data_IF_289745741689
#
_entry.id   IF_289745741689
#
_cell.length_a   1.000
_cell.length_b   1.000
_cell.length_c   1.000
_cell.angle_alpha   90.00
_cell.angle_beta   90.00
_cell.angle_gamma   90.00
#
_symmetry.space_group_name_H-M   'P 1'
#
loop_
_entity.id
_entity.type
_entity.pdbx_description
1 polymer ?
#
# COMPACT_ATOMS: atom_id res chain seq x y z
N UNK A 1 -20.20 22.98 -1.50
CA UNK A 1 -19.57 21.85 -0.99
C UNK A 1 -18.07 22.03 -0.04
N UNK A 2 -17.95 21.33 0.96
CA UNK A 2 -16.80 21.01 1.48
C UNK A 2 -15.83 20.52 0.91
N UNK A 3 -14.99 20.26 0.27
CA UNK A 3 -13.83 19.73 -0.22
C UNK A 3 -13.35 18.33 0.47
N UNK A 4 -13.63 17.31 -0.03
CA UNK A 4 -13.45 15.48 0.64
C UNK A 4 -12.10 15.44 0.17
N UNK A 5 -11.51 15.64 1.04
CA UNK A 5 -9.61 15.19 0.79
C UNK A 5 -9.94 13.75 1.29
N UNK A 6 -10.73 12.60 1.70
CA UNK A 6 -10.42 11.46 2.56
C UNK A 6 -10.47 11.16 0.70
N UNK A 7 -9.86 9.66 0.98
CA UNK A 7 -9.73 8.83 -0.28
C UNK A 7 -9.98 7.67 0.53
N UNK A 8 -9.69 7.08 1.47
CA UNK A 8 -9.80 6.00 2.25
C UNK A 8 -9.90 5.66 3.66
N UNK A 9 -10.65 5.07 4.48
CA UNK A 9 -10.33 4.87 5.53
C UNK A 9 -10.38 3.25 5.87
N UNK A 10 -9.75 2.85 6.96
CA UNK A 10 -9.70 1.63 6.94
C UNK A 10 -9.27 1.30 8.82
N UNK A 11 -10.45 0.92 9.69
CA UNK A 11 -10.49 0.54 10.67
C UNK A 11 -9.77 1.67 12.10
N UNK A 12 -8.43 1.85 11.67
CA UNK A 12 -8.34 2.99 12.43
C UNK A 12 -6.71 3.71 11.68
N UNK A 13 -7.16 3.60 10.38
CA UNK A 13 -6.37 4.53 9.59
C UNK A 13 -7.20 5.66 8.54
N UNK A 14 -6.87 6.83 8.02
CA UNK A 14 -7.23 7.55 7.39
C UNK A 14 -5.92 7.53 6.27
N UNK A 15 -6.37 7.33 4.66
CA UNK A 15 -5.84 7.97 3.64
C UNK A 15 -6.08 9.64 3.03
N UNK A 16 -5.92 10.21 2.67
CA UNK A 16 -6.09 11.19 2.43
C UNK A 16 -5.12 12.24 1.49
N UNK A 17 -5.50 13.08 0.36
CA UNK A 17 -5.14 13.60 -0.54
C UNK A 17 -4.49 14.93 -0.40
N UNK A 18 -3.52 15.25 -0.29
CA UNK A 18 -2.77 16.43 0.80
C UNK A 18 -2.12 17.34 -0.28
N UNK A 19 -1.86 16.87 -1.63
CA UNK A 19 -1.50 17.68 -2.76
C UNK A 19 -2.67 19.60 -2.49
N UNK A 20 -4.06 18.85 -2.88
CA UNK A 20 -4.80 20.08 -3.04
C UNK A 20 -4.70 20.71 -1.60
N UNK A 21 -4.73 20.20 -0.12
CA UNK A 21 -4.49 21.30 0.99
C UNK A 21 -3.42 22.07 0.52
N UNK A 22 -2.55 21.41 0.43
CA UNK A 22 -0.72 22.47 0.26
C UNK A 22 -0.86 23.31 -0.98
N UNK A 23 -1.35 23.21 -2.05
CA UNK A 23 -1.83 24.47 -2.63
C UNK A 23 -2.84 25.17 -2.25
N UNK A 24 -3.75 25.04 -1.52
CA UNK A 24 -4.79 26.00 -1.23
C UNK A 24 -4.51 26.77 -0.68
N UNK A 25 -3.15 26.53 0.33
CA UNK A 25 -2.46 27.22 1.62
C UNK A 25 -1.01 27.64 1.23
N UNK A 26 -0.57 27.70 0.05
CA UNK A 26 1.00 28.11 -0.71
C UNK A 26 0.59 27.74 -2.27
N UNK A 27 -0.54 29.24 -2.50
CA UNK A 27 -0.76 29.52 -3.77
C UNK A 27 0.30 29.91 -4.29
N UNK A 28 0.70 29.56 -6.25
CA UNK A 28 1.59 30.43 -7.05
C UNK A 28 3.20 29.73 -6.36
N UNK A 29 3.26 29.22 -5.48
CA UNK A 29 4.62 28.58 -5.40
C UNK A 29 4.90 26.91 -5.83
N UNK A 30 5.89 27.01 -6.66
CA UNK A 30 6.25 26.12 -7.85
C UNK A 30 7.47 25.28 -6.35
N UNK A 31 6.89 23.89 -6.00
CA UNK A 31 7.54 23.46 -4.62
C UNK A 31 8.02 22.18 -5.19
N UNK A 32 9.30 21.49 -5.37
CA UNK A 32 10.05 20.53 -5.40
C UNK A 32 9.22 19.45 -4.71
N UNK A 33 9.74 18.11 -4.90
CA UNK A 33 9.11 17.18 -4.23
C UNK A 33 9.50 17.01 -2.58
N UNK A 34 10.67 17.46 -2.30
CA UNK A 34 11.19 17.71 -0.98
C UNK A 34 10.47 18.59 -0.71
N UNK A 35 10.01 19.45 -0.79
CA UNK A 35 9.11 21.12 -0.40
C UNK A 35 7.94 20.60 -0.29
N UNK A 36 7.33 20.16 -1.27
CA UNK A 36 5.58 19.11 -0.94
C UNK A 36 5.76 18.37 0.12
N UNK A 37 6.72 17.74 0.30
CA UNK A 37 6.52 16.57 1.48
C UNK A 37 6.96 17.25 2.81
N UNK A 38 7.73 18.36 2.93
CA UNK A 38 7.37 19.16 3.98
C UNK A 38 6.58 20.19 4.51
N UNK A 39 5.75 20.25 3.59
CA UNK A 39 4.59 20.99 3.80
C UNK A 39 3.56 20.34 4.05
N UNK A 40 3.56 19.18 3.45
CA UNK A 40 2.67 18.01 3.66
C UNK A 40 2.92 17.37 5.36
N UNK A 41 4.32 17.18 5.88
CA UNK A 41 4.30 17.18 7.25
C UNK A 41 3.80 17.80 8.30
N UNK A 42 4.36 19.26 8.07
CA UNK A 42 3.57 20.43 8.37
C UNK A 42 1.93 20.38 8.70
N UNK A 43 1.36 20.21 7.43
CA UNK A 43 -0.17 19.93 7.39
C UNK A 43 -0.57 18.22 8.31
N UNK A 44 0.23 17.71 8.06
CA UNK A 44 -0.15 16.18 9.18
C UNK A 44 0.21 16.58 10.37
N UNK A 45 1.30 17.58 10.98
CA UNK A 45 1.48 17.72 12.30
C UNK A 45 0.20 18.49 12.78
N UNK A 46 -0.03 19.71 12.35
CA UNK A 46 -1.77 20.27 12.86
C UNK A 46 -2.67 19.23 12.58
N UNK A 47 -2.67 18.81 11.69
CA UNK A 47 -4.08 17.60 12.00
C UNK A 47 -3.74 16.82 13.38
N UNK A 48 -2.82 15.91 13.29
CA UNK A 48 -2.49 15.27 14.51
C UNK A 48 -2.50 15.49 16.00
N UNK A 49 -2.45 17.24 15.69
CA UNK A 49 -2.39 18.00 17.34
C UNK A 49 -4.06 17.99 17.36
N UNK A 50 -4.45 18.43 16.48
CA UNK A 50 -6.40 18.66 16.48
C UNK A 50 -6.75 17.75 16.63
N UNK A 51 -6.36 16.56 16.15
CA UNK A 51 -7.14 14.62 16.51
C UNK A 51 -7.15 14.75 17.87
N UNK A 52 -5.92 14.73 18.43
CA UNK A 52 -5.29 14.07 19.79
C UNK A 52 -6.07 14.66 20.78
N UNK A 53 -6.15 16.58 20.56
CA UNK A 53 -7.25 17.53 21.33
C UNK A 53 -8.51 16.95 21.56
N UNK A 54 -8.99 16.85 20.07
CA UNK A 54 -10.38 16.17 20.32
C UNK A 54 -10.56 14.95 20.90
N UNK A 55 -9.81 14.08 20.89
CA UNK A 55 -9.99 12.84 21.72
C UNK A 55 -10.06 12.86 23.18
N UNK A 56 -8.67 14.13 23.67
CA UNK A 56 -9.06 14.49 24.79
C UNK A 56 -10.35 14.76 25.63
N UNK A 57 -10.68 15.73 24.31
CA UNK A 57 -11.68 16.62 24.75
C UNK A 57 -13.43 14.72 24.98
N UNK A 58 -13.06 14.31 24.02
CA UNK A 58 -14.50 13.18 24.20
C UNK A 58 -14.07 12.24 25.16
N UNK A 59 -12.75 11.78 25.49
CA UNK A 59 -12.56 11.07 26.70
C UNK A 59 -12.84 11.65 27.83
N UNK A 60 -12.62 13.14 27.94
CA UNK A 60 -12.84 13.78 29.19
C UNK A 60 -14.78 13.52 29.41
N UNK A 61 -15.48 13.87 28.39
CA UNK A 61 -17.05 14.45 28.28
C UNK A 61 -17.67 13.21 28.05
N UNK A 62 -17.11 12.04 27.45
CA UNK A 62 -17.89 10.46 27.46
C UNK A 62 -17.33 9.15 28.64
N UNK A 63 -16.36 9.27 28.63
CA UNK A 63 -15.61 8.21 29.74
C UNK A 63 -15.29 8.44 30.84
N UNK A 64 -15.00 10.42 31.15
CA UNK A 64 -14.51 10.91 32.72
C UNK A 64 -12.68 10.07 32.91
N UNK A 65 -12.48 10.20 31.57
CA UNK A 65 -11.08 10.32 31.45
C UNK A 65 -10.33 11.35 31.25
N UNK A 66 -9.20 11.65 31.57
CA UNK A 66 -8.47 13.11 31.78
C UNK A 66 -7.73 13.06 30.41
N UNK A 67 -7.25 11.86 29.74
CA UNK A 67 -6.67 12.10 28.39
C UNK A 67 -6.76 10.37 28.38
N UNK A 68 -6.85 10.29 26.57
CA UNK A 68 -7.17 9.18 25.73
C UNK A 68 -5.47 8.59 25.42
N UNK A 69 -5.88 7.09 25.40
CA UNK A 69 -4.74 5.90 25.23
C UNK A 69 -3.82 6.08 23.79
N UNK A 70 -5.06 6.37 22.43
CA UNK A 70 -4.76 6.29 21.26
C UNK A 70 -3.25 7.04 20.94
N UNK A 71 -2.21 6.25 20.14
CA UNK A 71 -1.32 6.95 19.41
C UNK A 71 -1.46 7.39 17.86
N UNK A 72 -2.18 8.75 18.00
CA UNK A 72 -2.46 8.79 16.51
C UNK A 72 -1.17 9.86 16.00
N UNK A 73 -1.00 9.26 14.95
CA UNK A 73 0.36 10.39 14.20
C UNK A 73 0.39 9.79 12.88
N UNK A 74 1.12 10.74 12.33
CA UNK A 74 1.26 10.35 10.71
C UNK A 74 2.42 9.19 10.56
N UNK A 75 1.86 8.39 9.72
CA UNK A 75 2.76 7.44 9.46
C UNK A 75 3.43 7.43 8.36
N UNK A 76 2.99 7.23 6.64
CA UNK A 76 3.42 7.10 5.57
C UNK A 76 2.95 8.76 4.69
N UNK A 77 4.02 8.77 3.83
CA UNK A 77 3.37 9.75 2.77
C UNK A 77 3.48 8.81 1.24
N UNK A 78 2.76 9.07 0.55
CA UNK A 78 3.16 8.31 -0.50
C UNK A 78 2.93 8.90 -1.73
N UNK A 79 3.50 9.09 -2.58
CA UNK A 79 3.61 9.87 -4.20
C UNK A 79 2.34 9.77 -4.81
N UNK A 80 2.61 8.32 -4.81
CA UNK A 80 0.77 7.42 -5.39
C UNK A 80 0.16 6.52 -5.16
N UNK A 81 -0.62 6.25 -5.09
CA UNK A 81 -1.81 5.37 -5.04
C UNK A 81 -2.28 4.72 -5.64
N UNK A 82 -2.66 3.07 -5.72
CA UNK A 82 -3.73 2.43 -6.39
C UNK A 82 -4.50 1.69 -5.54
N UNK A 83 -5.80 2.40 -5.12
CA UNK A 83 -6.66 1.84 -4.56
C UNK A 83 -8.48 0.93 -5.23
N UNK A 84 -7.89 -0.18 -5.40
CA UNK A 84 -8.75 -1.62 -6.13
C UNK A 84 -10.09 -1.25 -5.20
N UNK A 85 -10.26 -2.29 -3.84
CA UNK A 85 -10.93 -2.36 -3.12
C UNK A 85 -10.75 -1.88 -1.52
N UNK A 86 -11.45 -2.52 -0.92
CA UNK A 86 -11.86 -2.68 0.69
C UNK A 86 -10.17 -3.35 0.91
N UNK A 87 -9.16 -2.66 1.66
CA UNK A 87 -7.98 -3.63 1.91
C UNK A 87 -6.95 -4.06 0.85
N UNK A 88 -7.16 -3.85 -0.30
CA UNK A 88 -6.63 -4.07 -1.74
C UNK A 88 -5.84 -2.80 -2.39
N UNK A 89 -5.12 -2.41 -2.09
CA UNK A 89 -4.15 -1.42 -2.60
C UNK A 89 -2.74 -1.32 -2.84
N UNK A 90 -1.93 -0.66 -3.53
CA UNK A 90 -0.60 -0.29 -3.60
C UNK A 90 -0.18 0.89 -3.14
N UNK A 91 0.70 1.41 -3.05
CA UNK A 91 1.55 2.49 -2.41
C UNK A 91 2.89 2.43 -3.16
N UNK A 92 3.05 4.26 -3.38
CA UNK A 92 4.99 4.35 -3.85
C UNK A 92 5.28 5.12 -2.47
N UNK A 93 5.63 4.96 -1.79
CA UNK A 93 5.58 5.30 -0.46
C UNK A 93 7.33 5.94 -0.36
N UNK A 94 7.06 7.33 -0.28
CA UNK A 94 8.82 8.18 -0.08
C UNK A 94 9.10 8.46 1.55
N UNK A 95 8.22 8.85 2.35
CA UNK A 95 8.00 9.20 3.51
C UNK A 95 7.81 7.85 4.66
N UNK A 96 8.21 7.45 5.54
CA UNK A 96 7.87 6.73 6.34
C UNK A 96 7.58 7.01 7.93
N UNK A 97 7.51 7.40 8.49
CA UNK A 97 7.48 7.97 10.01
C UNK A 97 8.79 8.90 9.44
N UNK A 98 8.43 9.93 9.25
CA UNK A 98 9.83 10.69 8.91
C UNK A 98 10.99 10.82 8.10
N UNK A 99 11.53 9.82 7.94
CA UNK A 99 12.13 9.09 7.36
C UNK A 99 12.10 8.95 5.43
N UNK A 100 13.02 9.16 4.96
CA UNK A 100 13.09 9.42 3.28
C UNK A 100 13.19 8.35 3.03
N UNK A 101 12.22 7.50 2.68
CA UNK A 101 11.91 5.91 1.62
C UNK A 101 11.85 6.41 0.24
N UNK A 102 11.57 4.94 -0.39
CA UNK A 102 11.17 5.00 -1.38
C UNK A 102 11.16 3.51 -2.15
N UNK A 103 9.74 2.79 -1.79
CA UNK A 103 9.58 1.32 -1.68
C UNK A 103 8.07 1.26 -1.76
N UNK A 104 7.72 0.45 -2.39
CA UNK A 104 6.13 -0.02 -2.49
C UNK A 104 5.45 -0.73 -1.85
N UNK A 105 4.97 -0.31 -1.02
CA UNK A 105 3.57 -0.94 -0.36
C UNK A 105 2.45 -1.51 -0.10
N UNK A 106 1.95 -2.73 -0.69
CA UNK A 106 0.93 -3.47 -0.87
C UNK A 106 0.36 -4.51 0.20
N UNK A 107 -1.05 -4.10 0.01
CA UNK A 107 -2.13 -5.15 0.65
C UNK A 107 -3.28 -5.37 -0.23
N UNK A 108 -3.32 -6.87 0.13
CA UNK A 108 -3.99 -7.77 0.01
C UNK A 108 -3.86 -7.96 -1.55
N UNK A 109 -3.21 -7.36 -2.41
CA UNK A 109 -3.08 -7.85 -3.94
C UNK A 109 -2.27 -9.38 -4.17
N UNK A 110 -2.41 -10.34 -5.38
CA UNK A 110 -2.44 -11.19 -5.45
C UNK A 110 -0.80 -11.09 -5.53
N UNK A 111 0.41 -10.19 -5.28
CA UNK A 111 1.49 -10.42 -5.64
C UNK A 111 2.07 -10.03 -4.51
N UNK A 112 1.82 -10.88 -3.13
CA UNK A 112 1.92 -10.73 -2.40
C UNK A 112 1.67 -12.22 -1.53
N UNK A 113 0.68 -13.19 -2.04
CA UNK A 113 0.08 -14.23 -2.03
C UNK A 113 1.54 -15.50 -1.82
N UNK A 114 1.57 -16.27 -1.24
CA UNK A 114 3.14 -17.42 -1.39
C UNK A 114 2.44 -18.62 -2.35
N UNK A 115 1.14 -18.38 -2.17
CA UNK A 115 0.21 -19.79 -3.07
C UNK A 115 -0.04 -19.06 -4.49
N UNK A 116 0.87 -17.93 -5.61
CA UNK A 116 0.83 -17.68 -6.33
C UNK A 116 2.00 -17.65 -8.07
N UNK A 117 2.10 -18.26 -8.43
CA UNK A 117 2.88 -18.28 -9.46
C UNK A 117 3.74 -17.59 -9.42
N UNK A 118 5.14 -17.70 -10.03
CA UNK A 118 6.19 -16.41 -9.83
C UNK A 118 6.30 -15.76 -10.77
N UNK A 119 6.20 -16.35 -11.90
CA UNK A 119 6.01 -15.54 -12.86
C UNK A 119 4.73 -14.22 -13.19
N UNK A 120 3.68 -14.90 -12.76
CA UNK A 120 3.04 -14.13 -12.25
C UNK A 120 2.56 -13.01 -11.38
N UNK A 121 3.21 -13.34 -10.40
CA UNK A 121 3.70 -12.17 -9.40
C UNK A 121 4.65 -11.02 -10.25
N UNK A 122 5.70 -11.87 -10.69
CA UNK A 122 6.94 -10.82 -11.10
C UNK A 122 5.93 -9.72 -12.03
N UNK A 123 4.69 -10.29 -12.90
CA UNK A 123 4.58 -9.60 -14.10
C UNK A 123 3.67 -8.37 -12.99
N UNK A 124 2.56 -9.29 -12.62
CA UNK A 124 1.93 -8.03 -11.46
C UNK A 124 2.09 -6.78 -10.55
N UNK A 125 3.57 -7.46 -10.28
CA UNK A 125 4.28 -6.51 -9.89
C UNK A 125 5.10 -5.10 -10.39
N UNK A 126 5.42 -5.81 -11.65
CA UNK A 126 5.96 -4.55 -12.55
C UNK A 126 4.85 -3.88 -13.02
N UNK A 127 3.68 -4.53 -13.39
CA UNK A 127 2.88 -3.65 -13.93
C UNK A 127 2.35 -2.87 -12.70
N UNK A 128 1.87 -2.73 -11.62
CA UNK A 128 1.42 -2.04 -10.72
C UNK A 128 2.47 -1.25 -10.36
N UNK A 129 4.31 -1.18 -10.36
CA UNK A 129 5.28 -0.40 -10.42
C UNK A 129 4.80 0.72 -11.54
N UNK A 130 5.06 0.00 -12.28
CA UNK A 130 4.72 1.06 -13.56
C UNK A 130 3.68 1.79 -13.82
N UNK A 131 2.27 1.21 -12.93
CA UNK A 131 1.03 2.33 -12.65
C UNK A 131 1.28 3.35 -11.59
N UNK A 132 2.14 2.44 -10.82
CA UNK A 132 2.59 3.48 -9.70
C UNK A 132 3.79 4.82 -9.91
N UNK A 133 4.23 4.63 -11.28
CA UNK A 133 4.97 5.86 -11.99
C UNK A 133 4.60 6.50 -12.68
N UNK A 134 3.25 6.48 -12.78
CA UNK A 134 2.25 6.82 -14.66
C UNK A 134 2.89 6.63 -15.49
N UNK A 135 3.42 5.47 -15.72
CA UNK A 135 3.86 5.04 -17.08
C UNK A 135 2.66 4.82 -17.74
N UNK A 136 2.86 5.62 -19.65
CA UNK A 136 1.87 5.37 -20.48
C UNK A 136 1.04 4.02 -20.70
N UNK A 137 -0.17 3.71 -20.35
CA UNK A 137 -0.99 2.52 -20.57
C UNK A 137 -0.50 1.77 -21.59
N UNK A 138 -0.43 2.46 -23.01
CA UNK A 138 0.45 1.67 -24.13
C UNK A 138 1.41 0.98 -24.10
N UNK A 139 2.44 1.52 -23.27
CA UNK A 139 3.75 0.49 -22.69
C UNK A 139 3.17 -0.54 -21.11
N UNK A 140 2.33 -0.32 -20.79
CA UNK A 140 1.81 -1.61 -19.84
C UNK A 140 1.00 -2.71 -20.42
N UNK A 141 0.51 -2.23 -21.45
CA UNK A 141 0.14 -3.18 -22.27
C UNK A 141 1.04 -4.08 -23.18
N UNK A 142 1.96 -3.15 -23.78
CA UNK A 142 3.10 -3.66 -24.49
C UNK A 142 3.89 -5.12 -23.57
N UNK A 143 3.86 -4.60 -22.15
CA UNK A 143 4.74 -5.27 -20.97
C UNK A 143 3.81 -7.00 -20.98
N UNK A 144 2.49 -6.53 -21.09
CA UNK A 144 1.32 -7.70 -20.85
C UNK A 144 1.52 -8.64 -22.17
N UNK A 145 1.49 -8.20 -23.32
CA UNK A 145 1.36 -8.73 -24.55
C UNK A 145 2.69 -9.42 -24.74
N UNK A 146 3.81 -9.32 -24.24
CA UNK A 146 5.11 -9.51 -24.37
C UNK A 146 5.00 -10.65 -23.63
N UNK A 147 4.60 -10.48 -22.22
CA UNK A 147 4.43 -11.82 -21.49
C UNK A 147 3.86 -12.71 -22.14
N UNK A 148 2.36 -12.08 -22.33
CA UNK A 148 1.81 -13.63 -23.17
C UNK A 148 1.85 -14.40 -24.12
N UNK A 149 2.43 -13.77 -25.21
CA UNK A 149 3.48 -14.65 -26.09
C UNK A 149 4.28 -15.41 -25.77
N UNK A 150 5.47 -15.37 -24.69
CA UNK A 150 5.93 -15.71 -24.28
C UNK A 150 6.35 -17.07 -22.55
N UNK A 151 4.58 -16.46 -21.85
CA UNK A 151 4.22 -17.32 -21.11
C UNK A 151 4.10 -19.04 -21.41
N UNK A 152 4.00 -19.38 -22.20
CA UNK A 152 4.36 -21.04 -22.67
C UNK A 152 5.69 -21.61 -23.10
N UNK A 153 6.67 -20.56 -22.98
CA UNK A 153 7.89 -21.02 -22.89
C UNK A 153 9.07 -20.98 -21.77
N UNK A 154 8.06 -20.41 -20.93
CA UNK A 154 8.41 -20.46 -19.64
C UNK A 154 8.44 -21.55 -18.99
N UNK A 155 9.34 -22.44 -17.72
CA UNK A 155 9.70 -23.13 -17.31
C UNK A 155 8.23 -23.91 -16.31
N UNK A 156 7.98 -25.11 -16.15
CA UNK A 156 6.37 -25.33 -15.77
C UNK A 156 6.50 -24.47 -13.97
N UNK A 157 7.69 -24.70 -13.05
CA UNK A 157 7.92 -24.43 -11.89
C UNK A 157 7.71 -23.01 -11.67
N UNK A 158 7.83 -22.04 -12.84
CA UNK A 158 7.73 -20.73 -12.14
C UNK A 158 5.93 -20.16 -12.69
N UNK A 159 5.39 -20.90 -13.30
CA UNK A 159 4.18 -20.61 -13.92
C UNK A 159 3.04 -21.55 -12.96
N UNK A 160 3.32 -22.29 -12.14
CA UNK A 160 2.64 -23.65 -11.55
C UNK A 160 2.22 -22.35 -10.11
N UNK A 161 1.46 -23.08 -9.30
CA UNK A 161 0.76 -22.18 -7.95
C UNK A 161 1.75 -23.24 -7.24
N UNK A 162 2.36 -22.30 -6.46
CA UNK A 162 2.60 -23.59 -5.44
C UNK A 162 2.16 -23.64 -4.22
N UNK A 163 1.93 -25.20 -3.97
CA UNK A 163 1.00 -25.78 -2.87
C UNK A 163 1.99 -26.10 -1.55
N UNK A 164 1.41 -25.21 -0.73
CA UNK A 164 1.89 -26.11 0.91
C UNK A 164 1.45 -26.92 1.43
N UNK A 165 2.25 -27.99 1.49
CA UNK A 165 2.04 -29.73 1.90
C UNK A 165 2.68 -29.25 3.41
N UNK A 166 1.35 -29.66 4.12
CA UNK A 166 1.66 -29.44 5.89
C UNK A 166 1.70 -31.04 6.21
N UNK A 167 2.33 -31.43 7.50
CA UNK A 167 1.96 -32.62 8.41
C UNK A 167 3.20 -33.57 7.46
N UNK A 168 3.92 -33.05 6.49
CA UNK A 168 4.95 -34.22 5.32
C UNK A 168 5.52 -35.26 6.55
N UNK A 169 5.95 -35.11 7.89
CA UNK A 169 6.32 -36.22 8.44
C UNK A 169 5.39 -37.20 8.95
N UNK A 170 3.73 -36.88 8.35
CA UNK A 170 3.08 -38.03 8.79
C UNK A 170 3.13 -39.58 7.55
N UNK A 171 3.41 -38.82 6.72
CA UNK A 171 3.70 -39.18 5.02
C UNK A 171 5.16 -39.61 5.14
N UNK A 172 5.82 -40.00 5.91
CA UNK A 172 7.02 -41.18 5.92
C UNK A 172 6.66 -42.36 5.76
N UNK A 173 7.27 -42.63 4.71
CA UNK A 173 6.45 -44.42 4.08
C UNK A 173 7.73 -44.63 4.89
N UNK A 174 7.32 -46.21 5.64
CA UNK A 174 8.42 -47.23 5.43
C UNK A 174 8.81 -48.01 4.74
N UNK A 175 7.64 -47.94 4.00
CA UNK A 175 7.78 -49.12 2.85
C UNK A 175 7.25 -48.82 1.36
N UNK A 176 7.90 -48.72 0.28
CA UNK A 176 7.48 -48.50 -0.90
C UNK A 176 6.30 -48.14 -1.57
N UNK A 177 5.38 -49.62 -1.07
CA UNK A 177 3.91 -50.24 -1.17
C UNK A 177 2.96 -48.81 -0.50
N UNK A 178 3.34 -48.19 0.11
CA UNK A 178 2.59 -47.29 0.84
C UNK A 178 2.55 -46.00 0.36
N UNK A 179 2.85 -45.35 -0.96
CA UNK A 179 2.94 -44.25 -0.91
C UNK A 179 1.25 -43.53 -1.74
N UNK A 180 1.03 -44.63 -2.09
CA UNK A 180 -0.95 -43.88 -2.73
C UNK A 180 -2.22 -44.81 -2.14
#
# INVERSE_FOLDING_TARGET
TADDYVIYIDTDSIFASAVPLVQKRFPNQELTETMMTQRIMEICGEVQDYLNKSYDYFAKKFCNIDKHVFDIKQEVIAKSGLFITKKRYGLRIINDAGRKVNKIHVKGLDTIRSNFAVAMKDLLQNVLDDILADVPKEKIDERISVFKRNMTSLHYDVMANPIGVKGIGKYQVKDAESVF
#
